data_IF_244870751221
#
_entry.id   IF_244870751221
#
_cell.length_a   1.000
_cell.length_b   1.000
_cell.length_c   1.000
_cell.angle_alpha   90.00
_cell.angle_beta   90.00
_cell.angle_gamma   90.00
#
_symmetry.space_group_name_H-M   'P 1'
#
loop_
_entity.id
_entity.type
_entity.pdbx_description
1 polymer ?
#
# COMPACT_ATOMS: atom_id res chain seq x y z
N UNK A 1 -5.50 -2.03 20.21
CA UNK A 1 -4.78 -3.37 20.60
C UNK A 1 -3.16 -3.45 20.65
N UNK A 2 -2.41 -4.26 21.20
CA UNK A 2 -0.95 -4.51 20.77
C UNK A 2 -0.82 -5.57 20.75
N UNK A 3 -0.19 -6.16 19.32
CA UNK A 3 -0.05 -7.63 19.10
C UNK A 3 1.51 -7.58 19.41
N UNK A 4 2.61 -6.61 18.49
CA UNK A 4 3.87 -7.07 18.89
C UNK A 4 4.18 -5.55 19.46
N UNK A 5 5.30 -6.57 20.32
CA UNK A 5 5.63 -5.52 21.68
C UNK A 5 6.87 -4.87 21.42
N UNK A 6 7.94 -5.66 21.05
CA UNK A 6 9.41 -5.24 20.77
C UNK A 6 9.80 -6.03 19.53
N UNK A 7 10.82 -5.62 19.09
CA UNK A 7 11.58 -6.20 17.42
C UNK A 7 12.79 -5.49 17.98
N UNK A 8 14.16 -6.37 17.88
CA UNK A 8 15.31 -6.59 18.22
C UNK A 8 16.13 -7.52 16.79
N UNK A 9 16.58 -5.87 15.96
CA UNK A 9 17.58 -5.94 15.16
C UNK A 9 19.38 -6.57 15.27
N UNK A 10 19.80 -7.36 14.78
CA UNK A 10 20.91 -7.49 15.16
C UNK A 10 22.44 -6.47 15.66
N UNK A 11 23.01 -6.72 16.38
CA UNK A 11 24.14 -5.36 16.50
C UNK A 11 25.12 -5.43 15.35
N UNK A 12 26.30 -4.29 15.29
CA UNK A 12 27.27 -4.49 14.63
C UNK A 12 27.73 -5.67 14.56
N UNK A 13 28.38 -5.92 16.03
CA UNK A 13 28.67 -7.23 15.84
C UNK A 13 28.84 -8.67 15.30
N UNK A 14 26.98 -8.57 15.55
CA UNK A 14 26.63 -9.65 14.83
C UNK A 14 26.60 -9.96 13.77
N UNK A 15 26.05 -8.65 12.71
CA UNK A 15 26.66 -8.68 11.53
C UNK A 15 27.81 -8.84 11.18
N UNK A 16 28.91 -7.96 11.41
CA UNK A 16 30.39 -8.18 11.18
C UNK A 16 30.39 -9.66 11.31
N UNK A 17 30.29 -10.86 12.17
CA UNK A 17 30.45 -11.80 12.27
C UNK A 17 30.04 -12.80 11.23
N UNK A 18 28.81 -12.08 10.43
CA UNK A 18 28.20 -12.98 9.12
C UNK A 18 28.98 -12.61 8.14
N UNK A 19 29.15 -11.50 8.28
CA UNK A 19 30.15 -11.06 6.39
C UNK A 19 31.31 -11.48 6.45
N UNK A 20 32.09 -11.58 7.77
CA UNK A 20 33.02 -12.41 7.79
C UNK A 20 33.09 -13.43 7.01
N UNK A 21 32.24 -14.54 7.79
CA UNK A 21 32.02 -15.79 7.45
C UNK A 21 31.55 -16.04 6.02
N UNK A 22 31.10 -14.81 5.04
CA UNK A 22 30.88 -15.24 3.92
C UNK A 22 32.19 -15.31 2.76
N UNK A 23 32.42 -16.85 2.30
CA UNK A 23 33.17 -17.23 1.69
C UNK A 23 33.71 -16.99 0.07
N UNK A 24 32.59 -16.48 -0.33
CA UNK A 24 32.31 -15.78 -1.80
C UNK A 24 32.65 -14.37 -2.31
N UNK A 25 33.25 -14.22 -2.29
CA UNK A 25 33.96 -12.91 -2.69
C UNK A 25 33.08 -12.22 -4.21
N UNK A 26 32.30 -12.77 -4.41
CA UNK A 26 31.51 -12.06 -6.06
C UNK A 26 30.43 -11.18 -5.56
N UNK A 27 29.73 -10.81 -4.01
CA UNK A 27 28.78 -10.15 -4.21
C UNK A 27 29.18 -8.86 -3.57
N UNK A 28 28.72 -7.65 -4.18
CA UNK A 28 29.04 -6.15 -4.54
C UNK A 28 28.31 -5.18 -2.96
N UNK A 29 26.98 -6.13 -2.56
CA UNK A 29 26.20 -5.76 -1.57
C UNK A 29 25.93 -6.95 -0.60
N UNK A 30 25.89 -6.43 0.36
CA UNK A 30 25.11 -7.59 1.76
C UNK A 30 24.08 -7.17 1.77
N UNK A 31 23.32 -5.87 1.38
CA UNK A 31 21.69 -5.80 2.22
C UNK A 31 20.98 -6.54 2.61
N UNK A 32 20.62 -6.68 3.47
CA UNK A 32 19.95 -5.10 4.29
C UNK A 32 21.12 -4.85 5.68
N UNK A 33 22.22 -5.56 5.37
CA UNK A 33 23.50 -5.86 6.85
C UNK A 33 24.10 -3.99 6.53
N UNK A 34 24.30 -3.64 7.65
CA UNK A 34 25.11 -2.12 8.07
C UNK A 34 24.23 -0.77 7.77
N UNK A 35 22.99 -1.27 7.58
CA UNK A 35 21.68 -0.20 7.34
C UNK A 35 21.25 0.31 8.85
N UNK A 36 20.67 -0.81 9.39
CA UNK A 36 20.35 0.04 10.90
C UNK A 36 21.31 -0.01 12.00
N UNK A 37 22.28 -1.16 11.96
CA UNK A 37 22.94 -1.09 13.26
C UNK A 37 23.92 0.25 12.71
N UNK A 38 24.17 1.11 11.60
CA UNK A 38 24.96 2.05 11.49
C UNK A 38 24.23 3.38 12.14
N UNK A 39 22.77 3.06 12.38
CA UNK A 39 21.74 4.18 13.05
C UNK A 39 21.45 3.72 14.16
N UNK A 40 22.71 3.25 14.91
CA UNK A 40 22.02 2.89 16.05
C UNK A 40 20.58 1.82 16.79
N UNK A 41 20.01 1.75 15.73
CA UNK A 41 18.52 1.04 15.63
C UNK A 41 18.68 -0.77 16.07
N UNK A 42 18.95 -1.02 17.35
CA UNK A 42 18.64 -2.01 18.07
C UNK A 42 17.70 -2.75 18.34
N UNK A 43 17.11 -1.88 19.32
CA UNK A 43 15.74 -2.33 19.61
C UNK A 43 14.39 -0.96 19.38
N UNK A 44 12.81 -2.02 18.79
CA UNK A 44 11.75 -0.67 18.53
C UNK A 44 10.94 -1.55 19.66
N UNK A 45 10.64 -0.87 20.77
CA UNK A 45 9.47 -1.70 21.45
C UNK A 45 8.08 -0.27 20.51
N UNK A 46 7.08 -1.02 20.86
CA UNK A 46 5.71 -0.64 19.90
C UNK A 46 4.53 0.10 20.57
N UNK A 47 4.23 0.29 20.19
CA UNK A 47 3.07 1.25 21.22
C UNK A 47 1.49 0.73 19.87
N UNK A 48 0.42 0.66 20.29
CA UNK A 48 -0.66 0.67 19.05
C UNK A 48 -0.46 1.43 18.01
N UNK A 49 0.00 2.42 17.94
CA UNK A 49 0.85 3.56 16.47
C UNK A 49 2.05 3.47 16.88
N UNK A 50 2.62 3.25 15.76
CA UNK A 50 4.26 3.57 16.12
C UNK A 50 4.98 3.92 14.59
N UNK A 51 5.43 5.17 14.91
CA UNK A 51 5.62 5.68 13.25
C UNK A 51 7.36 5.95 13.02
N UNK A 52 7.56 4.99 12.12
CA UNK A 52 9.39 5.28 11.64
C UNK A 52 9.74 6.86 10.48
N UNK A 53 9.99 7.80 11.24
CA UNK A 53 9.84 9.03 10.86
C UNK A 53 11.75 8.79 10.63
N UNK A 54 11.90 9.45 8.92
CA UNK A 54 13.78 9.66 8.91
C UNK A 54 13.18 10.15 7.28
N UNK A 55 14.21 10.93 6.76
CA UNK A 55 14.60 10.87 4.96
C UNK A 55 14.68 9.58 4.31
N UNK A 56 14.57 9.71 2.95
CA UNK A 56 15.01 9.09 1.90
C UNK A 56 15.97 8.20 2.13
N UNK A 57 16.47 7.14 2.44
CA UNK A 57 17.55 6.47 2.91
C UNK A 57 17.76 5.67 4.07
N UNK A 58 17.29 6.49 5.19
CA UNK A 58 17.34 6.57 6.26
C UNK A 58 17.07 5.02 6.83
N UNK A 59 16.49 3.97 6.34
CA UNK A 59 16.10 2.79 6.54
C UNK A 59 14.69 1.75 6.64
N UNK A 60 13.96 3.02 6.93
CA UNK A 60 12.63 2.66 7.56
C UNK A 60 11.65 1.44 6.86
N UNK A 61 11.86 1.79 5.42
CA UNK A 61 11.13 0.41 4.65
C UNK A 61 11.79 -0.70 4.57
N UNK A 62 13.47 -0.60 4.73
CA UNK A 62 14.14 -1.50 4.84
C UNK A 62 13.67 -2.78 6.64
N UNK A 63 13.70 -2.11 7.55
CA UNK A 63 12.85 -2.04 8.78
C UNK A 63 11.34 -2.58 8.77
N UNK A 64 10.65 -2.24 8.09
CA UNK A 64 8.58 -2.62 7.59
C UNK A 64 9.19 -4.11 7.15
N UNK A 65 10.19 -3.78 5.69
CA UNK A 65 10.09 -5.08 5.40
C UNK A 65 11.08 -6.33 6.16
N UNK A 66 12.25 -6.29 6.92
CA UNK A 66 12.83 -6.81 7.77
C UNK A 66 11.64 -7.46 8.63
N UNK A 67 10.56 -6.80 9.23
CA UNK A 67 9.74 -6.85 10.01
C UNK A 67 8.70 -7.92 9.87
N UNK A 68 7.96 -7.51 8.65
CA UNK A 68 6.89 -7.72 8.02
C UNK A 68 7.42 -9.86 7.42
N UNK A 69 9.06 -10.06 6.94
CA UNK A 69 9.07 -11.53 6.67
C UNK A 69 9.53 -11.65 8.12
N UNK A 70 10.06 -11.52 9.25
CA UNK A 70 10.22 -12.16 10.40
C UNK A 70 8.74 -12.28 10.88
N UNK A 71 7.72 -12.17 10.59
CA UNK A 71 6.59 -12.28 11.06
C UNK A 71 5.35 -13.13 10.14
N UNK A 72 5.99 -13.26 9.04
CA UNK A 72 5.47 -14.11 8.01
C UNK A 72 4.27 -13.17 7.41
N UNK A 73 4.35 -12.00 6.95
CA UNK A 73 3.07 -10.83 7.20
C UNK A 73 2.21 -11.27 5.38
N UNK A 74 1.15 -11.34 5.12
CA UNK A 74 0.79 -10.92 4.44
C UNK A 74 1.01 -9.56 3.22
N UNK A 75 1.80 -10.39 2.00
CA UNK A 75 2.18 -9.18 1.22
C UNK A 75 1.98 -9.10 -0.62
N UNK A 76 1.69 -8.09 -1.05
CA UNK A 76 1.09 -8.33 -2.52
C UNK A 76 2.37 -7.58 -3.20
N UNK A 77 2.45 -6.82 -2.70
CA UNK A 77 3.96 -5.95 -3.72
C UNK A 77 5.65 -6.88 -3.32
N UNK A 78 5.81 -6.77 -4.43
CA UNK A 78 7.67 -7.15 -4.69
C UNK A 78 7.79 -5.99 -3.84
N UNK A 79 9.51 -6.60 -3.01
CA UNK A 79 9.98 -5.53 -2.70
C UNK A 79 11.75 -5.71 -2.96
N UNK A 80 12.67 -5.19 -2.50
CA UNK A 80 14.09 -5.43 -2.07
C UNK A 80 14.40 -6.29 -1.26
N UNK A 81 15.22 -7.55 -2.13
CA UNK A 81 15.70 -8.85 -1.86
C UNK A 81 17.11 -9.58 -2.14
N UNK A 82 17.87 -9.00 -1.52
CA UNK A 82 19.31 -9.63 -1.44
C UNK A 82 19.67 -11.32 -0.83
N UNK A 83 20.26 -12.24 -1.97
CA UNK A 83 20.39 -13.38 -0.78
C UNK A 83 21.31 -13.49 0.49
N UNK A 84 21.52 -12.04 1.06
CA UNK A 84 21.76 -12.13 2.62
C UNK A 84 20.76 -11.27 3.37
N UNK A 85 19.43 -11.67 2.34
CA UNK A 85 17.98 -10.63 3.50
C UNK A 85 17.42 -11.77 4.50
N UNK A 86 17.45 -13.07 4.22
CA UNK A 86 17.00 -14.18 4.81
C UNK A 86 18.22 -14.56 6.18
N UNK A 87 19.27 -14.43 6.05
CA UNK A 87 20.27 -14.64 7.20
C UNK A 87 20.34 -13.47 8.06
N UNK A 88 19.92 -12.61 7.60
CA UNK A 88 19.85 -11.00 8.30
C UNK A 88 18.14 -11.46 9.03
N UNK A 89 17.11 -11.45 8.82
CA UNK A 89 16.17 -11.86 9.41
C UNK A 89 15.88 -13.00 10.53
N UNK A 90 17.34 -13.85 10.18
CA UNK A 90 17.27 -15.28 11.17
C UNK A 90 17.36 -14.66 12.31
N UNK A 91 18.52 -13.62 11.96
CA UNK A 91 19.56 -12.99 13.72
C UNK A 91 18.23 -12.30 14.48
N UNK A 92 17.04 -11.67 13.76
CA UNK A 92 16.39 -10.86 14.21
C UNK A 92 15.27 -11.99 15.18
N UNK A 93 15.26 -10.72 16.19
CA UNK A 93 14.05 -11.34 17.48
C UNK A 93 12.55 -10.63 17.82
N UNK A 94 11.84 -11.03 18.06
CA UNK A 94 10.30 -10.20 18.34
C UNK A 94 10.19 -10.92 19.94
N UNK A 95 8.79 -9.77 20.10
CA UNK A 95 8.21 -10.45 21.64
C UNK A 95 6.42 -10.12 21.01
N UNK A 96 6.08 -10.80 21.63
CA UNK A 96 4.32 -10.65 20.95
C UNK A 96 3.77 -10.32 22.86
N UNK A 97 2.48 -9.48 22.36
CA UNK A 97 1.90 -8.87 23.74
C UNK A 97 0.63 -10.56 24.08
N UNK A 98 0.16 -11.29 22.94
CA UNK A 98 -0.39 -12.24 23.13
C UNK A 98 0.39 -13.83 22.48
N UNK A 99 0.06 -14.80 22.07
CA UNK A 99 0.15 -16.23 21.86
C UNK A 99 0.66 -16.27 20.11
N UNK A 100 0.37 -15.08 19.49
CA UNK A 100 0.44 -15.08 17.79
C UNK A 100 -0.35 -13.70 17.56
N UNK A 101 0.22 -13.60 16.13
CA UNK A 101 -0.39 -12.48 14.96
C UNK A 101 -1.34 -13.35 14.42
N UNK A 102 -2.35 -12.09 14.11
CA UNK A 102 -4.07 -12.15 13.44
C UNK A 102 -3.41 -12.65 12.02
N UNK A 103 -4.11 -13.74 11.31
CA UNK A 103 -3.77 -14.00 10.23
C UNK A 103 -4.18 -13.35 8.73
N UNK A 104 -5.04 -11.62 9.36
CA UNK A 104 -5.37 -10.93 8.52
C UNK A 104 -4.37 -9.64 8.60
N UNK A 105 -3.44 -9.99 9.82
CA UNK A 105 -2.30 -8.94 9.46
C UNK A 105 -1.34 -8.91 8.01
N UNK A 106 -0.98 -7.97 7.52
CA UNK A 106 -0.55 -7.30 6.40
C UNK A 106 0.57 -6.48 6.19
N UNK A 107 1.23 -6.22 5.93
CA UNK A 107 2.61 -4.80 5.32
C UNK A 107 1.85 -4.32 3.80
N UNK A 108 1.54 -3.24 3.28
CA UNK A 108 0.61 -2.43 2.62
C UNK A 108 2.02 -1.06 2.13
N UNK A 109 2.50 -0.79 0.78
CA UNK A 109 2.97 -0.37 0.46
C UNK A 109 2.33 0.89 -0.47
N UNK A 110 3.06 1.93 -0.96
CA UNK A 110 2.72 2.32 -1.86
C UNK A 110 2.76 1.86 -3.13
N UNK A 111 3.31 0.86 -3.46
CA UNK A 111 3.25 0.24 -4.59
C UNK A 111 1.86 -0.96 -4.78
N UNK A 112 1.75 -1.04 -3.59
CA UNK A 112 0.06 -2.31 -3.62
C UNK A 112 -1.01 -0.76 -3.68
N UNK A 113 -0.50 0.71 -3.40
CA UNK A 113 -1.64 1.63 -3.34
C UNK A 113 -1.92 1.34 -5.13
N UNK A 114 -0.61 1.82 -5.96
CA UNK A 114 -0.58 2.01 -7.06
C UNK A 114 -0.94 1.34 -7.83
N UNK A 115 -0.68 -0.20 -7.80
CA UNK A 115 -1.02 -1.49 -8.84
C UNK A 115 -2.45 -1.17 -8.69
N UNK A 116 -3.14 -1.36 -7.63
CA UNK A 116 -4.51 -1.18 -7.31
C UNK A 116 -5.40 -0.28 -8.43
N UNK A 117 -4.49 1.11 -8.16
CA UNK A 117 -5.47 2.41 -9.53
C UNK A 117 -5.03 1.89 -10.65
N UNK A 118 -3.71 1.61 -11.33
CA UNK A 118 -4.00 0.53 -12.32
C UNK A 118 -4.82 0.13 -12.83
N UNK A 119 -4.97 -1.04 -11.89
CA UNK A 119 -5.70 -2.45 -12.09
C UNK A 119 -7.06 -1.88 -12.75
N UNK A 120 -7.55 -0.99 -11.52
CA UNK A 120 -9.39 -0.03 -11.65
C UNK A 120 -9.18 0.51 -13.49
N UNK A 121 -8.11 1.07 -13.81
CA UNK A 121 -7.88 1.80 -15.17
C UNK A 121 -8.15 0.88 -15.92
N UNK A 122 -6.98 0.02 -16.29
CA UNK A 122 -7.16 -1.03 -17.09
C UNK A 122 -8.17 -1.76 -17.46
N UNK A 123 -9.05 -2.29 -16.21
CA UNK A 123 -10.57 -2.55 -15.85
C UNK A 123 -11.22 -1.85 -16.88
N UNK A 124 -11.37 -0.62 -16.38
CA UNK A 124 -12.07 0.41 -17.17
C UNK A 124 -12.05 0.52 -18.67
N UNK A 125 -10.51 0.93 -19.26
CA UNK A 125 -10.08 0.43 -20.51
C UNK A 125 -10.66 -0.91 -21.34
N UNK A 126 -10.94 -1.46 -20.39
CA UNK A 126 -11.22 -2.89 -20.91
C UNK A 126 -12.66 -2.93 -21.35
N UNK A 127 -13.43 -2.29 -19.88
CA UNK A 127 -14.97 -2.18 -20.13
C UNK A 127 -15.31 -1.41 -21.41
N UNK A 128 -14.70 -0.28 -22.12
CA UNK A 128 -14.88 0.79 -22.68
C UNK A 128 -14.49 0.23 -24.22
N UNK A 129 -13.26 -0.28 -24.52
CA UNK A 129 -13.00 -1.36 -25.26
C UNK A 129 -14.17 -2.41 -25.52
N UNK A 130 -14.60 -2.71 -24.81
CA UNK A 130 -15.61 -3.87 -24.97
C UNK A 130 -17.12 -3.07 -25.49
N UNK A 131 -17.18 -2.32 -25.17
CA UNK A 131 -18.04 -1.40 -25.73
C UNK A 131 -18.29 -0.98 -27.17
N UNK A 132 -17.29 -0.34 -27.09
CA UNK A 132 -16.72 -0.32 -28.54
C UNK A 132 -16.93 -1.31 -29.56
N UNK A 133 -16.55 -2.76 -29.18
CA UNK A 133 -16.66 -3.71 -30.02
C UNK A 133 -18.31 -4.37 -30.42
N UNK A 134 -19.24 -4.18 -29.38
CA UNK A 134 -20.17 -3.94 -29.78
C UNK A 134 -20.95 -3.31 -30.20
N UNK A 135 -20.75 -2.10 -29.78
CA UNK A 135 -21.41 -1.09 -31.13
C UNK A 135 -21.13 -1.28 -32.32
N UNK A 136 -19.76 -1.51 -32.89
CA UNK A 136 -19.66 -1.92 -34.15
C UNK A 136 -20.47 -3.58 -34.37
N UNK A 137 -20.62 -4.17 -33.73
CA UNK A 137 -21.16 -5.24 -33.52
C UNK A 137 -22.73 -5.00 -34.22
N UNK A 138 -23.30 -4.43 -33.31
CA UNK A 138 -24.55 -3.82 -33.60
C UNK A 138 -24.92 -2.92 -34.94
N UNK A 139 -23.89 -2.65 -34.93
CA UNK A 139 -24.20 -1.33 -36.41
C UNK A 139 -23.87 -2.80 -37.75
N UNK A 140 -23.02 -3.62 -37.41
CA UNK A 140 -23.01 -4.43 -38.60
C UNK A 140 -23.98 -5.43 -38.60
N UNK A 141 -24.39 -5.91 -37.83
CA UNK A 141 -25.92 -6.69 -37.93
C UNK A 141 -26.91 -6.05 -38.18
N UNK A 142 -27.04 -5.30 -37.97
CA UNK A 142 -28.08 -3.88 -38.33
C UNK A 142 -28.06 -3.16 -39.82
N UNK A 143 -26.73 -3.56 -40.44
CA UNK A 143 -26.58 -2.44 -41.65
C UNK A 143 -26.49 -4.00 -42.63
N UNK A 144 -26.32 -5.20 -42.51
CA UNK A 144 -26.50 -6.66 -42.83
C UNK A 144 -28.10 -6.71 -42.96
N UNK A 145 -28.16 -7.16 -44.67
CA UNK A 145 -29.50 -7.13 -45.18
C UNK A 145 -29.77 -9.00 -44.45
N UNK A 146 -29.86 -9.16 -43.54
CA UNK A 146 -30.23 -10.59 -42.87
C UNK A 146 -31.23 -10.98 -43.13
N UNK A 147 -31.49 -11.62 -44.69
CA UNK A 147 -32.85 -11.98 -45.31
C UNK A 147 -32.96 -13.54 -44.23
N UNK A 148 -34.22 -13.67 -44.33
CA UNK A 148 -34.51 -14.87 -43.17
C UNK A 148 -33.21 -15.80 -42.77
N UNK A 149 -32.72 -15.77 -42.15
CA UNK A 149 -31.67 -16.48 -41.50
C UNK A 149 -32.81 -17.63 -40.84
N UNK A 150 -32.68 -18.73 -41.13
CA UNK A 150 -33.05 -20.39 -41.05
C UNK A 150 -32.00 -21.17 -40.11
N UNK A 151 -32.58 -21.15 -38.78
CA UNK A 151 -31.76 -22.37 -37.78
C UNK A 151 -31.70 -23.63 -38.54
N UNK A 152 -30.60 -23.82 -38.82
CA UNK A 152 -29.80 -25.63 -39.10
C UNK A 152 -29.23 -26.46 -37.97
N UNK A 153 -29.01 -25.95 -37.00
CA UNK A 153 -28.11 -26.40 -35.70
C UNK A 153 -28.50 -25.70 -34.38
N UNK A 154 -28.67 -26.50 -33.40
CA UNK A 154 -28.04 -26.54 -32.16
C UNK A 154 -26.90 -25.00 -32.13
N UNK A 155 -25.84 -25.12 -32.68
CA UNK A 155 -24.96 -24.05 -32.38
C UNK A 155 -25.40 -22.83 -33.10
N UNK A 156 -25.84 -22.58 -34.19
CA UNK A 156 -27.00 -21.22 -34.32
C UNK A 156 -27.80 -20.72 -33.40
N UNK A 157 -27.98 -21.30 -32.11
CA UNK A 157 -29.34 -20.79 -31.45
C UNK A 157 -28.90 -19.72 -30.51
N UNK A 158 -26.95 -19.33 -30.35
CA UNK A 158 -26.36 -18.18 -29.53
C UNK A 158 -26.37 -17.11 -30.74
N UNK A 159 -26.29 -17.07 -32.21
CA UNK A 159 -26.38 -16.53 -32.90
C UNK A 159 -27.58 -15.71 -33.15
N UNK A 160 -28.96 -16.48 -33.15
CA UNK A 160 -29.88 -16.52 -33.47
C UNK A 160 -30.44 -15.41 -31.98
N UNK A 161 -29.93 -15.51 -30.92
CA UNK A 161 -30.46 -14.37 -29.42
C UNK A 161 -29.65 -13.62 -30.17
N UNK A 162 -28.72 -13.43 -30.29
CA UNK A 162 -28.34 -12.13 -30.57
C UNK A 162 -28.12 -11.77 -31.47
N UNK A 163 -28.92 -11.97 -32.55
CA UNK A 163 -30.07 -11.30 -33.95
C UNK A 163 -30.82 -10.35 -33.27
N UNK A 164 -31.61 -11.40 -32.38
CA UNK A 164 -32.95 -11.13 -32.06
C UNK A 164 -32.97 -10.20 -31.07
N UNK A 165 -31.72 -9.70 -30.31
CA UNK A 165 -31.49 -8.97 -28.91
C UNK A 165 -31.20 -7.61 -29.73
N UNK A 166 -30.13 -7.59 -30.80
CA UNK A 166 -30.18 -6.49 -31.63
C UNK A 166 -30.99 -6.05 -32.11
N UNK A 167 -32.35 -6.36 -32.84
CA UNK A 167 -33.43 -6.11 -33.45
C UNK A 167 -34.26 -5.86 -32.37
N UNK A 168 -35.12 -6.21 -31.28
CA UNK A 168 -35.38 -5.62 -29.81
C UNK A 168 -34.59 -4.52 -28.86
N UNK A 169 -33.61 -4.64 -29.18
CA UNK A 169 -33.02 -3.30 -28.57
C UNK A 169 -32.51 -2.14 -29.56
N UNK A 170 -32.30 -1.17 -28.58
CA UNK A 170 -31.84 -0.06 -29.26
C UNK A 170 -29.67 -0.38 -29.06
N UNK A 171 -29.69 0.60 -29.83
CA UNK A 171 -27.89 0.28 -29.31
C UNK A 171 -27.53 0.30 -28.21
N UNK A 172 -27.91 1.54 -27.74
CA UNK A 172 -27.36 1.64 -26.04
C UNK A 172 -27.74 0.83 -24.87
N UNK A 173 -28.90 0.31 -25.45
CA UNK A 173 -29.64 -1.13 -24.77
C UNK A 173 -28.92 -2.59 -24.70
N UNK A 174 -28.90 -2.36 -25.64
CA UNK A 174 -28.12 -3.49 -26.51
C UNK A 174 -26.60 -3.91 -25.52
N UNK A 175 -26.31 -2.78 -25.76
CA UNK A 175 -24.55 -2.83 -25.23
C UNK A 175 -24.64 -2.91 -23.55
N UNK A 176 -25.81 -2.01 -23.27
CA UNK A 176 -25.69 -1.45 -21.66
C UNK A 176 -26.16 -3.38 -20.65
N UNK A 177 -26.97 -4.36 -21.64
CA UNK A 177 -26.70 -5.67 -21.26
C UNK A 177 -25.75 -6.56 -20.85
N UNK A 178 -24.85 -6.27 -22.24
CA UNK A 178 -23.91 -7.14 -22.52
C UNK A 178 -22.49 -6.70 -22.28
N UNK A 179 -22.18 -5.43 -21.29
CA UNK A 179 -21.10 -4.68 -20.50
C UNK A 179 -21.71 -4.32 -19.20
N UNK A 180 -20.14 -4.38 -18.33
CA UNK A 180 -20.25 -4.42 -16.76
C UNK A 180 -20.13 -2.92 -17.19
N UNK A 181 -20.73 -2.52 -16.05
CA UNK A 181 -20.63 -0.99 -15.27
C UNK A 181 -19.46 -0.87 -15.30
N UNK A 182 -18.84 0.83 -15.96
CA UNK A 182 -17.52 1.24 -15.72
C UNK A 182 -17.69 1.31 -13.81
N UNK A 183 -16.23 0.78 -13.11
CA UNK A 183 -16.06 1.16 -11.98
C UNK A 183 -15.99 2.14 -12.47
N UNK A 184 -16.72 3.17 -10.91
CA UNK A 184 -16.80 4.35 -10.79
C UNK A 184 -15.36 5.22 -10.80
N UNK A 185 -15.15 5.91 -11.50
CA UNK A 185 -13.83 6.82 -12.06
C UNK A 185 -13.75 7.92 -10.67
N UNK A 186 -12.67 7.87 -9.91
CA UNK A 186 -12.32 8.19 -8.82
C UNK A 186 -11.29 9.01 -8.98
N UNK A 187 -10.96 10.02 -7.95
CA UNK A 187 -9.55 10.32 -8.25
C UNK A 187 -8.38 9.85 -7.75
N UNK A 188 -7.26 10.08 -7.96
CA UNK A 188 -6.08 8.81 -7.38
C UNK A 188 -6.13 9.39 -6.25
N UNK A 189 -6.44 10.08 -5.34
CA UNK A 189 -6.61 10.08 -4.11
C UNK A 189 -7.69 9.68 -3.44
N UNK A 190 -8.83 9.47 -3.90
CA UNK A 190 -10.16 8.84 -3.43
C UNK A 190 -10.04 7.63 -3.56
N UNK A 191 -9.64 7.00 -5.16
CA UNK A 191 -8.68 5.19 -4.83
C UNK A 191 -8.01 4.85 -4.14
N UNK A 192 -6.65 5.55 -3.97
CA UNK A 192 -5.68 5.16 -2.79
C UNK A 192 -6.22 5.07 -1.48
N UNK A 193 -6.95 5.96 -0.77
CA UNK A 193 -8.11 6.44 0.33
C UNK A 193 -8.81 5.15 0.19
N UNK A 194 -9.25 4.23 -0.46
CA UNK A 194 -10.72 2.84 -0.78
C UNK A 194 -9.77 1.94 -0.67
N UNK A 195 -8.80 1.98 -0.80
CA UNK A 195 -7.61 0.95 -1.16
C UNK A 195 -7.31 0.48 0.04
N UNK A 196 -7.05 1.36 1.42
CA UNK A 196 -6.84 1.26 2.78
C UNK A 196 -7.84 1.00 3.12
N UNK A 197 -9.32 1.68 2.76
CA UNK A 197 -10.77 1.53 3.83
C UNK A 197 -11.11 0.05 3.65
N UNK A 198 -10.46 -0.43 2.51
CA UNK A 198 -11.28 -2.36 1.70
C UNK A 198 -9.87 -3.34 2.56
N UNK A 199 -8.80 -2.67 2.75
CA UNK A 199 -7.85 -3.86 3.26
C UNK A 199 -6.99 -3.55 4.58
N UNK A 200 -7.94 -2.63 5.44
CA UNK A 200 -7.84 -2.87 6.73
C UNK A 200 -8.85 -3.15 7.55
N UNK A 201 -8.70 -4.28 7.96
CA UNK A 201 -9.74 -5.08 8.97
C UNK A 201 -9.50 -4.80 10.42
N UNK A 202 -10.68 -5.35 10.84
CA UNK A 202 -10.60 -4.81 12.76
C UNK A 202 -9.67 -6.12 12.93
N UNK A 203 -9.14 -5.87 14.11
CA UNK A 203 -8.02 -6.99 14.70
C UNK A 203 -6.73 -7.48 14.23
N UNK A 204 -5.80 -6.63 13.76
CA UNK A 204 -5.03 -6.96 12.37
C UNK A 204 -3.50 -6.32 13.08
N UNK A 205 -2.42 -6.20 12.72
CA UNK A 205 -1.14 -5.87 12.88
C UNK A 205 -1.02 -5.26 11.55
N UNK A 206 -0.91 -4.18 11.18
CA UNK A 206 -0.61 -3.22 9.79
C UNK A 206 1.07 -2.84 9.97
N UNK A 207 1.63 -3.23 8.72
CA UNK A 207 2.79 -2.30 8.61
C UNK A 207 2.35 -1.21 6.85
N UNK A 208 2.61 0.00 7.13
CA UNK A 208 2.18 1.15 6.51
C UNK A 208 3.63 1.74 5.61
N UNK A 209 3.74 1.42 4.47
CA UNK A 209 4.98 2.11 4.02
C UNK A 209 4.96 3.18 2.90
N UNK A 210 4.60 4.51 3.60
CA UNK A 210 4.65 5.94 2.94
C UNK A 210 3.00 5.78 2.53
N UNK A 211 2.55 5.67 3.50
CA UNK A 211 0.65 5.65 2.73
C UNK A 211 0.27 6.80 2.28
N UNK A 212 0.56 8.01 2.47
CA UNK A 212 0.41 9.07 1.96
C UNK A 212 1.33 9.58 0.29
N UNK A 213 1.57 8.61 -0.13
CA UNK A 213 1.72 8.71 -1.37
C UNK A 213 0.37 8.69 -2.50
N UNK A 214 0.47 9.68 -3.24
CA UNK A 214 -0.88 9.35 -3.93
C UNK A 214 -2.31 10.55 -3.09
N UNK A 215 -1.93 10.83 -2.35
CA UNK A 215 -2.81 11.38 -1.26
C UNK A 215 -2.90 13.07 -1.13
N UNK A 216 -4.13 13.44 -1.74
CA UNK A 216 -3.78 14.75 -1.78
C UNK A 216 -4.31 15.51 0.32
N UNK A 217 -3.59 16.40 0.92
CA UNK A 217 -3.32 16.79 2.34
C UNK A 217 -4.76 16.83 2.94
N UNK A 218 -6.07 16.86 2.45
CA UNK A 218 -7.20 16.94 3.14
C UNK A 218 -7.05 14.80 2.86
N UNK A 219 -6.90 14.35 2.15
CA UNK A 219 -7.06 12.76 1.98
C UNK A 219 -6.30 12.10 3.01
N UNK A 220 -5.02 12.61 3.77
CA UNK A 220 -3.84 12.17 4.34
C UNK A 220 -4.86 12.35 5.86
N UNK A 221 -4.96 13.81 5.83
CA UNK A 221 -5.82 14.02 7.06
C UNK A 221 -7.29 13.13 7.67
N UNK A 222 -7.78 12.55 6.12
CA UNK A 222 -9.31 11.69 6.55
C UNK A 222 -8.25 9.92 6.62
N UNK A 223 -7.36 9.90 5.95
CA UNK A 223 -6.37 8.73 6.39
C UNK A 223 -5.48 8.79 8.01
N UNK A 224 -5.80 9.92 8.94
CA UNK A 224 -4.95 10.19 10.17
C UNK A 224 -5.98 9.49 10.52
N UNK A 225 -7.45 10.44 10.52
CA UNK A 225 -8.54 9.72 11.54
C UNK A 225 -9.02 8.40 11.18
N UNK A 226 -8.92 7.62 10.37
CA UNK A 226 -9.42 6.32 9.86
C UNK A 226 -8.59 5.85 10.94
N UNK A 227 -6.94 5.76 10.84
CA UNK A 227 -5.89 5.07 11.67
C UNK A 227 -6.01 5.32 13.05
N UNK A 228 -6.02 6.31 13.62
CA UNK A 228 -6.71 6.60 14.89
C UNK A 228 -7.66 5.79 15.75
N UNK A 229 -8.90 5.87 14.23
CA UNK A 229 -10.39 5.26 15.08
C UNK A 229 -10.10 3.47 15.16
N UNK A 230 -9.54 3.10 13.89
CA UNK A 230 -8.97 1.53 13.54
C UNK A 230 -8.23 1.05 14.94
N UNK A 231 -6.87 2.20 15.27
CA UNK A 231 -6.37 1.83 16.60
C UNK A 231 -6.79 1.55 17.91
N UNK A 232 -8.06 2.56 17.79
CA UNK A 232 -8.61 3.01 19.27
C UNK A 232 -9.78 2.04 19.37
N UNK A 233 -10.56 1.60 18.04
CA UNK A 233 -12.24 0.68 18.21
C UNK A 233 -12.08 -0.34 17.51
N UNK A 234 -11.28 -0.46 16.47
CA UNK A 234 -11.32 -1.67 16.07
C UNK A 234 -10.09 -2.46 15.91
N UNK A 235 -9.32 -2.42 17.18
CA UNK A 235 -8.39 -3.58 17.59
C UNK A 235 -7.27 -3.43 16.32
N UNK A 236 -7.24 -2.56 15.98
CA UNK A 236 -5.61 -2.31 15.01
C UNK A 236 -4.47 -2.07 15.75
N UNK A 237 -3.11 -2.84 15.35
CA UNK A 237 -1.91 -2.18 15.27
C UNK A 237 -1.21 -1.65 14.00
N UNK A 238 -0.85 -0.45 14.54
CA UNK A 238 0.35 0.32 13.16
C UNK A 238 1.59 0.54 13.50
N UNK A 239 2.23 -0.19 12.20
CA UNK A 239 3.82 0.21 12.42
C UNK A 239 3.63 1.22 10.52
N UNK A 240 3.93 2.23 11.12
CA UNK A 240 4.20 3.34 9.96
C UNK A 240 5.08 3.95 9.35
N UNK A 241 5.86 3.63 7.79
CA UNK A 241 6.99 4.56 7.37
C UNK A 241 6.60 5.80 6.88
N UNK A 242 6.97 6.98 7.19
CA UNK A 242 6.43 8.00 6.33
C UNK A 242 7.36 9.22 6.97
N UNK A 243 7.33 10.49 5.76
CA UNK A 243 7.32 11.83 6.15
C UNK A 243 6.83 12.87 6.07
N UNK A 244 4.95 12.43 5.83
CA UNK A 244 3.96 13.44 5.81
C UNK A 244 3.79 13.95 7.07
N UNK A 245 4.23 15.20 7.28
CA UNK A 245 3.50 16.34 8.65
C UNK A 245 2.48 16.00 8.42
N UNK A 246 1.02 15.50 8.40
CA UNK A 246 -0.27 14.93 8.43
C UNK A 246 0.01 13.22 9.39
N UNK A 247 0.77 12.66 8.51
CA UNK A 247 0.79 11.16 9.23
C UNK A 247 1.74 11.31 10.92
N UNK A 248 2.56 11.74 10.67
CA UNK A 248 3.36 12.31 11.68
C UNK A 248 1.98 12.81 12.85
N UNK A 249 1.32 13.41 12.76
CA UNK A 249 0.10 14.33 13.57
C UNK A 249 -0.46 13.40 14.39
N UNK A 250 -0.24 11.81 14.03
CA UNK A 250 -1.38 10.99 14.47
C UNK A 250 -1.46 10.92 16.28
N UNK A 251 -2.43 11.27 16.84
CA UNK A 251 -2.54 10.97 18.22
C UNK A 251 -2.04 9.88 18.59
N UNK A 252 -1.24 10.36 20.17
CA UNK A 252 -0.76 9.48 20.79
C UNK A 252 0.39 8.07 20.32
N UNK A 253 0.85 8.54 18.95
CA UNK A 253 2.05 7.70 17.87
C UNK A 253 2.96 7.85 18.73
N UNK A 254 4.11 6.70 19.08
CA UNK A 254 5.29 6.95 19.39
C UNK A 254 6.35 6.63 17.49
N UNK A 255 7.08 7.97 17.59
CA UNK A 255 7.48 8.23 16.39
C UNK A 255 9.40 7.88 16.98
N UNK A 256 9.54 6.95 16.15
CA UNK A 256 11.02 6.93 16.11
C UNK A 256 11.93 7.62 14.94
N UNK A 257 12.82 8.32 15.21
CA UNK A 257 13.44 8.92 14.66
C UNK A 257 14.91 8.44 14.22
N UNK A 258 14.92 8.18 12.68
CA UNK A 258 15.86 7.48 11.92
C UNK A 258 16.97 7.98 11.77
N UNK A 259 16.85 9.85 11.38
CA UNK A 259 17.75 10.38 10.99
C UNK A 259 18.68 10.61 12.43
N UNK A 260 18.14 10.90 13.47
CA UNK A 260 19.13 10.74 14.12
C UNK A 260 19.71 9.00 15.09
N UNK A 261 21.21 9.74 15.57
CA UNK A 261 21.95 8.60 15.51
C UNK A 261 22.63 8.48 17.06
N UNK A 262 21.97 7.78 17.77
CA UNK A 262 21.25 6.46 17.52
C UNK A 262 19.83 7.12 17.61
N UNK A 263 19.16 6.26 16.62
CA UNK A 263 17.30 6.68 16.74
C UNK A 263 17.14 6.60 18.31
N UNK A 264 16.31 7.88 18.19
CA UNK A 264 15.42 8.41 19.58
C UNK A 264 13.94 8.64 19.02
N UNK A 265 13.38 8.19 20.46
CA UNK A 265 11.90 8.70 20.21
C UNK A 265 11.43 10.09 20.52
N UNK A 266 10.95 11.12 19.69
CA UNK A 266 10.83 12.33 19.38
C UNK A 266 9.15 12.42 19.04
N UNK A 267 8.46 14.18 19.42
CA UNK A 267 7.41 14.37 19.19
C UNK A 267 7.45 14.83 17.68
N UNK A 268 5.93 14.85 17.34
CA UNK A 268 6.22 15.03 15.99
C UNK A 268 6.62 16.66 15.50
N UNK A 269 6.54 17.13 16.27
CA UNK A 269 6.46 18.60 16.64
C UNK A 269 8.37 19.35 16.61
N UNK A 270 8.77 18.38 16.65
CA UNK A 270 10.80 18.20 16.85
C UNK A 270 11.30 17.88 16.10
N UNK A 271 10.34 16.78 15.18
CA UNK A 271 10.86 16.57 13.51
C UNK A 271 11.61 17.76 12.90
N UNK A 272 12.63 17.49 12.04
CA UNK A 272 13.63 18.42 11.11
C UNK A 272 12.33 19.26 9.70
N UNK A 273 11.82 17.81 9.75
CA UNK A 273 11.02 18.26 8.06
C UNK A 273 9.68 19.17 8.47
N UNK A 274 9.26 18.63 9.76
CA UNK A 274 7.90 19.04 10.13
C UNK A 274 8.25 20.59 10.96
N UNK A 275 9.43 21.01 11.39
CA UNK A 275 10.07 22.55 11.83
C UNK A 275 10.07 23.12 10.01
N UNK A 276 10.44 22.54 9.19
CA UNK A 276 10.99 23.49 7.85
C UNK A 276 9.82 23.44 7.55
N UNK A 277 8.34 22.56 7.55
CA UNK A 277 7.12 23.36 7.35
C UNK A 277 6.47 24.56 8.29
N UNK A 278 6.89 24.28 9.21
CA UNK A 278 6.20 25.40 10.22
C UNK A 278 6.33 26.79 9.85
N UNK A 279 7.99 26.56 9.77
CA UNK A 279 9.14 27.72 9.39
C UNK A 279 8.49 28.62 8.31
N UNK A 280 8.40 27.76 7.46
CA UNK A 280 7.89 28.13 6.05
C UNK A 280 6.58 28.66 6.15
N UNK A 281 5.60 28.38 6.64
CA UNK A 281 4.30 28.68 6.79
C UNK A 281 3.87 30.15 7.78
N UNK A 282 5.28 30.06 8.99
CA UNK A 282 4.78 31.60 9.73
C UNK A 282 6.14 32.53 9.00
N UNK A 283 6.58 32.23 8.05
CA UNK A 283 7.29 33.52 7.62
C UNK A 283 6.46 34.47 6.18
N UNK A 284 5.66 33.30 6.02
CA UNK A 284 4.52 33.72 4.57
C UNK A 284 2.85 34.13 5.68
N UNK A 285 3.27 34.50 6.69
CA UNK A 285 2.01 34.31 7.29
C UNK A 285 1.14 35.36 7.13
N UNK A 286 1.54 36.22 6.50
CA UNK A 286 0.81 37.36 6.15
C UNK A 286 0.19 37.29 4.75
N UNK A 287 0.40 36.76 3.90
CA UNK A 287 0.15 36.37 2.40
C UNK A 287 -1.37 35.45 2.61
N UNK A 288 -1.48 35.02 4.35
CA UNK A 288 -2.74 34.64 3.87
C UNK A 288 -3.53 35.15 5.08
N UNK A 289 -3.20 36.06 5.82
CA UNK A 289 -3.85 37.29 6.31
C UNK A 289 -4.45 38.63 5.90
N UNK A 290 -4.47 38.21 4.15
CA UNK A 290 -4.80 39.32 3.60
C UNK A 290 -6.37 39.53 3.29
#
# INVERSE_FOLDING_TARGET
MLYLKSFTFPTDGEEFDVIINVKEKCYSSFYPFKILSQRGIEKIDFEPVTIFYGSNGSGKTTALNIIAEKLKLERSAAYNKSSFFNDYVDLCCYTLKGTAIPANSRIITSDDVFDFMLNLRMLNEGIDTGREKLFEEYRKIKSADNGKFRLRSLDDFEEVKRLTSVRRNTQSMYVKKNVGVNVREQSNGESAFMYFAQKIEENALYLLDEPENSLSPQKQMELVRFLEDSARFYGCQFIIATHSPFVLSVKNAQIYDFDSCPAAVKRWTELENVQVYYNFFKQHRADFEK
#
